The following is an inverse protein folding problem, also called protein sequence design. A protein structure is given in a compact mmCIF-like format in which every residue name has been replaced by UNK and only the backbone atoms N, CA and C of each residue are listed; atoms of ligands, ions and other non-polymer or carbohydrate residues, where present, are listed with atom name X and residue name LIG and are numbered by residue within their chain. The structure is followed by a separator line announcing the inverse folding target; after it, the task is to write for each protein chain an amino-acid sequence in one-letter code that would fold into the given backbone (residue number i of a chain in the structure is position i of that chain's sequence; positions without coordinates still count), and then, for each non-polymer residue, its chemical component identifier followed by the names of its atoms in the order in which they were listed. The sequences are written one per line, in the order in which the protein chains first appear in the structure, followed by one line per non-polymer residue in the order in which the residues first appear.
data_IF_794268140834
#
_entry.id   IF_794268140834
#
_cell.length_a   1.000
_cell.length_b   1.000
_cell.length_c   1.000
_cell.angle_alpha   90.00
_cell.angle_beta   90.00
_cell.angle_gamma   90.00
#
_symmetry.space_group_name_H-M   'P 1'
#
loop_
_entity.id
_entity.type
_entity.pdbx_description
1 polymer ?
#
# COMPACT_ATOMS: atom_id res chain seq x y z
N UNK A 1 -3.23 12.79 18.71
CA UNK A 1 -3.22 12.82 17.43
C UNK A 1 -2.73 11.60 16.07
N UNK A 2 -3.01 11.34 15.48
CA UNK A 2 -2.38 10.17 14.26
C UNK A 2 -1.62 11.10 13.76
N UNK A 3 -0.24 10.35 13.19
CA UNK A 3 0.52 10.77 12.18
C UNK A 3 0.57 10.56 10.77
N UNK A 4 1.01 11.23 10.03
CA UNK A 4 0.49 10.82 8.31
C UNK A 4 2.09 9.75 8.31
N UNK A 5 2.21 8.86 7.52
CA UNK A 5 3.12 8.10 7.01
C UNK A 5 3.00 7.87 6.12
N UNK A 6 4.62 8.01 5.04
CA UNK A 6 5.18 8.07 3.62
C UNK A 6 6.24 7.24 3.60
N UNK A 7 6.39 6.28 2.97
CA UNK A 7 7.51 5.12 2.28
C UNK A 7 7.74 5.78 0.96
N UNK A 8 9.05 6.48 0.44
CA UNK A 8 9.37 6.41 -0.78
C UNK A 8 10.53 5.64 -0.84
N UNK A 9 10.57 4.54 -1.97
CA UNK A 9 11.71 3.90 -2.25
C UNK A 9 12.29 4.88 -3.26
N UNK A 10 13.76 4.98 -2.79
CA UNK A 10 14.86 5.63 -3.43
C UNK A 10 15.87 4.87 -4.11
N UNK A 11 16.72 5.69 -5.13
CA UNK A 11 17.86 4.97 -6.15
C UNK A 11 19.01 5.20 -5.53
N UNK A 12 19.37 6.27 -4.65
CA UNK A 12 20.36 6.58 -3.85
C UNK A 12 20.02 7.35 -2.71
N UNK A 13 20.27 6.77 -1.49
CA UNK A 13 19.99 7.16 -0.09
C UNK A 13 20.49 8.31 0.31
N UNK A 14 21.59 7.83 0.53
CA UNK A 14 22.32 9.47 0.79
C UNK A 14 22.24 10.66 0.61
N UNK A 15 21.90 10.68 -1.27
CA UNK A 15 21.58 11.65 -2.18
C UNK A 15 19.89 12.20 -1.78
N UNK A 16 19.27 11.44 -1.21
CA UNK A 16 17.90 11.53 -1.12
C UNK A 16 17.58 12.00 0.63
N UNK A 17 18.45 11.35 1.82
CA UNK A 17 18.90 12.39 2.78
C UNK A 17 19.45 13.94 2.75
N UNK A 18 20.05 13.95 1.95
CA UNK A 18 20.90 15.31 1.70
C UNK A 18 19.50 16.18 1.05
N UNK A 19 18.74 16.06 0.09
CA UNK A 19 17.84 16.80 -0.13
C UNK A 19 16.28 16.34 0.87
N UNK A 20 16.19 15.53 1.63
CA UNK A 20 14.80 15.60 2.58
C UNK A 20 14.98 16.61 3.83
N UNK A 21 16.51 16.17 4.56
CA UNK A 21 17.25 17.05 5.06
C UNK A 21 17.38 18.28 5.50
N UNK A 22 17.10 18.69 3.83
CA UNK A 22 17.18 20.49 3.64
C UNK A 22 15.51 21.09 3.10
N UNK A 23 14.92 20.07 2.70
CA UNK A 23 13.41 19.80 3.06
C UNK A 23 12.71 20.27 4.13
N UNK A 24 13.06 19.62 5.16
CA UNK A 24 12.84 19.46 6.40
C UNK A 24 13.39 20.25 7.24
N UNK A 25 14.38 20.96 7.35
CA UNK A 25 15.63 21.69 8.07
C UNK A 25 15.68 20.63 9.33
N UNK A 26 15.70 19.67 8.87
CA UNK A 26 15.88 18.39 9.98
C UNK A 26 16.83 17.45 9.86
N UNK A 27 17.79 16.53 10.55
CA UNK A 27 18.27 15.33 10.29
C UNK A 27 17.36 13.88 10.27
N UNK A 28 17.83 13.13 9.89
CA UNK A 28 16.77 12.43 9.96
C UNK A 28 17.11 11.28 11.64
N UNK A 29 16.08 11.09 12.13
CA UNK A 29 15.66 10.17 13.50
C UNK A 29 15.98 8.79 13.35
N UNK A 30 16.15 8.34 12.28
CA UNK A 30 16.71 7.02 12.57
C UNK A 30 17.43 6.97 10.89
N UNK A 31 18.81 6.74 11.62
CA UNK A 31 19.55 5.79 10.10
C UNK A 31 20.39 4.78 10.12
N UNK A 32 20.26 4.21 9.05
CA UNK A 32 20.78 2.95 8.07
C UNK A 32 21.52 2.84 7.31
N UNK A 33 22.26 1.82 6.98
CA UNK A 33 22.79 1.49 5.34
C UNK A 33 21.79 1.77 4.05
N UNK A 34 20.71 1.03 4.72
CA UNK A 34 19.95 1.54 3.13
C UNK A 34 18.12 1.62 4.10
N UNK A 35 17.90 2.81 4.60
CA UNK A 35 17.03 2.95 5.64
C UNK A 35 17.06 4.30 6.44
N UNK A 36 16.04 5.57 6.32
CA UNK A 36 16.96 6.86 6.56
C UNK A 36 15.16 7.40 7.15
N UNK A 37 14.47 7.40 8.54
CA UNK A 37 13.35 8.39 8.52
C UNK A 37 13.51 9.24 9.61
N UNK A 38 11.87 10.58 9.23
CA UNK A 38 12.03 11.35 10.16
C UNK A 38 10.86 11.68 10.71
N UNK A 39 10.55 12.16 11.97
CA UNK A 39 9.73 12.45 12.77
C UNK A 39 9.46 13.68 12.99
N UNK A 40 8.67 14.20 12.59
CA UNK A 40 8.59 16.04 12.54
C UNK A 40 7.71 15.87 12.71
N UNK A 41 7.06 17.28 13.44
CA UNK A 41 6.06 17.69 14.22
C UNK A 41 5.12 18.55 13.94
N UNK A 42 5.74 19.40 12.48
CA UNK A 42 5.19 20.14 12.10
C UNK A 42 6.02 20.53 10.71
N UNK A 43 5.41 19.84 9.46
CA UNK A 43 3.94 19.18 8.93
C UNK A 43 3.94 17.59 10.58
N UNK A 44 3.07 17.55 10.79
CA UNK A 44 3.41 16.01 11.78
C UNK A 44 3.27 14.97 10.98
N UNK A 45 4.33 14.31 10.55
CA UNK A 45 4.69 13.54 9.39
C UNK A 45 5.57 12.16 10.04
N UNK A 46 5.32 11.64 9.98
CA UNK A 46 6.71 9.85 9.75
C UNK A 46 7.07 9.77 8.70
N UNK A 47 8.35 10.10 8.11
CA UNK A 47 8.90 10.36 6.72
C UNK A 47 9.82 9.13 6.71
N UNK A 48 9.60 7.88 5.57
CA UNK A 48 11.01 7.04 5.64
C UNK A 48 11.15 6.93 4.44
N UNK A 49 12.64 7.01 3.82
CA UNK A 49 13.03 6.75 2.47
C UNK A 49 13.31 4.94 2.88
N UNK A 50 13.73 4.31 1.64
CA UNK A 50 14.95 2.94 1.47
C UNK A 50 15.66 3.08 -0.01
N UNK A 51 16.59 2.15 0.26
CA UNK A 51 17.30 2.02 -0.88
C UNK A 51 16.97 0.34 -1.22
N UNK A 52 16.47 -0.29 -1.72
CA UNK A 52 16.47 -1.42 -1.52
C UNK A 52 15.83 -2.39 -3.24
N UNK A 53 15.82 -2.15 -4.00
CA UNK A 53 15.78 -2.42 -5.06
C UNK A 53 14.15 -2.54 -5.69
N UNK A 54 13.16 -1.89 -4.53
CA UNK A 54 11.90 -1.38 -5.56
C UNK A 54 11.88 -0.31 -6.62
N UNK A 55 11.05 -0.25 -7.22
CA UNK A 55 10.92 0.90 -8.02
C UNK A 55 10.77 2.50 -7.34
N UNK A 56 11.38 3.33 -7.78
CA UNK A 56 11.53 4.75 -6.98
C UNK A 56 10.33 5.44 -6.98
N UNK A 57 9.89 5.98 -6.30
CA UNK A 57 8.96 6.41 -5.91
C UNK A 57 8.22 6.38 -4.38
N UNK A 58 6.81 6.87 -4.39
CA UNK A 58 6.10 6.67 -2.99
C UNK A 58 5.76 4.75 -3.37
N UNK A 59 6.04 3.88 -2.32
CA UNK A 59 6.03 2.79 -2.01
C UNK A 59 4.70 2.44 -1.18
N UNK A 60 4.57 3.07 -0.32
CA UNK A 60 3.07 3.32 0.29
C UNK A 60 2.82 4.54 1.36
N UNK A 61 1.85 4.89 1.81
CA UNK A 61 1.07 5.57 2.71
C UNK A 61 0.37 4.72 3.50
N UNK A 62 0.70 5.89 4.73
CA UNK A 62 0.20 4.83 5.97
C UNK A 62 -0.20 6.41 6.99
N UNK A 63 -0.89 5.88 8.26
CA UNK A 63 -1.45 6.74 9.09
C UNK A 63 -0.43 5.83 10.87
N UNK A 64 -0.27 6.31 11.16
CA UNK A 64 1.13 5.96 12.37
C UNK A 64 -0.12 6.61 13.95
N UNK A 65 -0.48 5.72 14.52
CA UNK A 65 -1.17 6.15 15.33
C UNK A 65 -0.55 5.86 17.18
N UNK A 66 -0.62 6.17 18.14
CA UNK A 66 0.17 6.40 19.45
C UNK A 66 -0.62 5.51 20.48
N UNK A 67 -1.88 4.81 20.57
CA UNK A 67 -1.94 4.00 21.35
C UNK A 67 -3.07 2.57 20.78
N UNK A 68 -3.45 1.58 20.87
CA UNK A 68 -4.02 0.20 21.14
C UNK A 68 -5.74 0.51 20.42
N UNK A 69 -6.52 1.69 21.38
CA UNK A 69 -7.37 2.57 21.15
C UNK A 69 -7.66 2.96 19.85
N UNK A 70 -6.37 3.94 19.71
CA UNK A 70 -6.71 4.44 18.12
C UNK A 70 -6.20 3.88 17.42
N UNK A 71 -5.57 2.40 17.35
CA UNK A 71 -5.54 1.13 16.44
C UNK A 71 -6.84 0.82 15.81
N UNK A 72 -7.54 0.37 17.35
CA UNK A 72 -9.11 -0.40 16.96
C UNK A 72 -10.41 0.89 16.20
N UNK A 73 -9.59 2.40 16.61
CA UNK A 73 -10.47 3.33 16.11
C UNK A 73 -10.12 3.24 14.43
N UNK A 74 -9.27 2.91 14.00
CA UNK A 74 -8.54 2.49 12.78
C UNK A 74 -9.16 1.26 12.04
N UNK A 75 -9.16 -0.07 12.95
CA UNK A 75 -9.64 -1.08 12.69
C UNK A 75 -11.51 -0.64 11.92
N UNK A 76 -12.11 -0.21 12.94
CA UNK A 76 -13.56 -0.16 12.74
C UNK A 76 -13.86 0.37 11.32
N UNK A 77 -13.44 1.60 10.94
CA UNK A 77 -13.09 1.84 9.69
C UNK A 77 -12.56 1.29 8.56
N UNK A 78 -11.82 0.36 8.43
CA UNK A 78 -11.45 -0.44 7.42
C UNK A 78 -12.48 -1.30 7.36
N UNK A 79 -13.40 -2.27 8.15
CA UNK A 79 -13.99 -2.96 8.70
C UNK A 79 -15.00 -2.66 7.33
N UNK A 80 -15.59 -1.39 7.20
CA UNK A 80 -16.74 -0.45 6.11
C UNK A 80 -16.06 -0.44 5.00
N UNK A 81 -14.49 -1.16 4.16
CA UNK A 81 -14.12 -1.43 2.76
C UNK A 81 -14.27 -2.66 2.57
N UNK A 82 -15.23 -2.72 1.08
CA UNK A 82 -15.71 -3.45 0.23
C UNK A 82 -14.38 -4.54 -0.17
N UNK A 83 -13.26 -3.80 -0.40
CA UNK A 83 -12.06 -4.05 -0.59
C UNK A 83 -11.36 -5.26 0.57
N UNK A 84 -11.77 -5.18 1.43
CA UNK A 84 -11.08 -5.71 2.86
C UNK A 84 -9.94 -5.01 3.34
N UNK A 85 -9.01 -5.80 4.10
CA UNK A 85 -8.12 -5.90 4.78
C UNK A 85 -6.89 -6.82 5.34
N UNK A 86 -5.12 -6.54 5.15
CA UNK A 86 -4.58 -7.37 5.70
C UNK A 86 -4.01 -7.06 7.48
N UNK A 87 -4.17 -8.07 8.11
CA UNK A 87 -3.88 -7.93 9.64
C UNK A 87 -2.45 -8.29 9.55
N UNK A 88 -1.67 -7.94 9.79
CA UNK A 88 -0.32 -8.26 11.01
C UNK A 88 0.04 -7.74 12.33
N UNK A 89 -0.21 -8.53 13.57
CA UNK A 89 -0.11 -8.10 14.51
C UNK A 89 1.19 -8.69 14.81
N UNK A 90 1.91 -7.84 15.94
CA UNK A 90 2.81 -8.00 16.42
C UNK A 90 4.65 -8.25 15.35
N UNK A 91 3.85 -7.72 14.24
CA UNK A 91 4.99 -8.13 12.98
C UNK A 91 6.46 -6.85 13.18
N UNK A 92 7.54 -7.30 12.93
CA UNK A 92 8.86 -7.07 13.05
C UNK A 92 9.46 -6.62 11.55
N UNK A 93 8.76 -5.59 11.35
CA UNK A 93 9.70 -4.56 10.09
C UNK A 93 10.18 -3.50 9.98
N UNK A 94 11.11 -3.27 9.53
CA UNK A 94 11.54 -1.65 9.32
C UNK A 94 12.23 -1.16 10.83
N UNK A 95 12.87 -2.16 11.53
CA UNK A 95 13.38 -1.75 13.00
C UNK A 95 12.57 -1.50 14.03
N UNK A 96 11.09 -1.97 13.87
CA UNK A 96 10.08 -1.95 14.79
C UNK A 96 9.22 -3.22 14.55
N UNK A 97 8.57 -3.32 16.02
CA UNK A 97 7.69 -4.10 16.09
C UNK A 97 6.13 -3.54 16.67
N UNK A 98 5.20 -3.66 15.53
CA UNK A 98 4.20 -3.06 14.80
C UNK A 98 3.01 -4.04 14.73
N UNK A 99 1.85 -3.84 15.60
CA UNK A 99 0.34 -4.53 14.86
C UNK A 99 0.36 -3.34 14.22
N UNK A 100 -0.64 -3.67 12.55
CA UNK A 100 -0.28 -3.35 11.36
C UNK A 100 -2.01 -3.93 10.56
N UNK A 101 -2.89 -3.12 9.73
CA UNK A 101 -3.54 -3.24 8.79
C UNK A 101 -3.02 -3.02 7.62
N UNK A 102 -3.12 -3.40 6.77
CA UNK A 102 -2.94 -3.39 4.87
C UNK A 102 -4.15 -2.79 4.52
N UNK A 103 -4.22 -1.91 3.39
CA UNK A 103 -5.17 -1.80 2.65
C UNK A 103 -4.72 -1.22 1.34
N UNK A 104 -5.41 -1.42 0.12
CA UNK A 104 -4.93 -1.17 -0.92
C UNK A 104 -6.27 -0.17 -1.38
N UNK A 105 -5.67 1.33 -2.15
CA UNK A 105 -6.79 2.18 -2.45
C UNK A 105 -7.33 1.29 -3.76
N UNK A 106 -8.17 2.44 -4.30
CA UNK A 106 -8.47 2.54 -5.94
C UNK A 106 -7.64 2.57 -6.50
N UNK A 107 -6.71 2.79 -6.59
CA UNK A 107 -5.45 3.08 -7.59
C UNK A 107 -4.33 2.44 -7.68
N UNK A 108 -4.76 1.16 -6.47
CA UNK A 108 -3.63 0.55 -6.45
C UNK A 108 -2.70 0.68 -4.91
N UNK A 109 -2.30 1.45 -4.57
CA UNK A 109 -1.75 2.65 -3.83
C UNK A 109 -1.86 1.87 -2.37
N UNK A 110 -0.68 0.97 -1.75
CA UNK A 110 -1.03 0.54 -0.52
C UNK A 110 -0.98 1.65 0.85
N UNK A 111 -1.59 1.05 1.59
CA UNK A 111 -1.76 2.01 2.88
C UNK A 111 -1.54 1.11 4.48
N UNK A 112 -0.73 1.71 5.01
CA UNK A 112 -0.84 0.75 6.42
C UNK A 112 -1.58 1.75 7.61
N UNK A 113 -2.05 1.26 8.58
CA UNK A 113 -2.11 2.19 9.55
C UNK A 113 -1.55 0.89 10.96
N UNK A 114 -0.77 1.44 11.79
CA UNK A 114 -0.29 0.93 12.89
C UNK A 114 0.00 1.36 14.12
N UNK A 115 0.70 0.71 14.66
CA UNK A 115 0.74 1.06 16.30
C UNK A 115 2.54 0.80 16.53
N UNK A 116 3.28 1.26 16.83
CA UNK A 116 4.73 0.96 16.97
C UNK A 116 4.74 0.41 18.44
N UNK A 117 5.32 -0.81 19.03
CA UNK A 117 5.68 -1.49 20.32
C UNK A 117 6.46 -0.80 20.78
N UNK A 118 7.65 -1.71 19.50
CA UNK A 118 9.10 -1.69 20.20
C UNK A 118 9.93 -1.75 18.88
N UNK A 119 10.98 -1.01 19.13
CA UNK A 119 12.29 -0.68 18.36
C UNK A 119 13.01 -2.15 18.61
N UNK A 120 13.42 -2.74 17.38
CA UNK A 120 14.63 -4.20 17.21
C UNK A 120 15.24 -3.52 16.23
N UNK A 121 16.40 -4.66 16.03
CA UNK A 121 18.10 -4.02 15.92
C UNK A 121 17.51 -4.69 14.37
N UNK A 122 16.88 -5.43 14.02
CA UNK A 122 16.84 -6.07 12.83
C UNK A 122 15.78 -5.30 11.72
N UNK A 123 15.97 -5.51 10.62
CA UNK A 123 15.10 -5.22 9.04
C UNK A 123 14.10 -5.57 8.83
N UNK A 124 14.00 -7.40 9.68
CA UNK A 124 13.47 -8.34 9.06
C UNK A 124 13.66 -9.46 10.58
N UNK A 125 12.53 -9.47 10.94
CA UNK A 125 12.43 -11.46 11.60
C UNK A 125 11.35 -11.96 10.89
N UNK A 126 12.11 -13.12 9.93
CA UNK A 126 11.18 -13.90 9.84
C UNK A 126 10.29 -15.02 10.92
N UNK A 127 9.17 -14.61 11.07
CA UNK A 127 8.69 -15.65 11.73
C UNK A 127 9.01 -16.80 10.78
N UNK A 128 9.59 -18.40 11.91
CA UNK A 128 9.26 -19.73 11.23
C UNK A 128 8.79 -20.09 10.12
N UNK A 129 8.05 -19.75 9.16
CA UNK A 129 7.42 -19.92 8.53
C UNK A 129 7.32 -19.69 6.68
N UNK A 130 8.15 -20.06 6.21
CA UNK A 130 9.35 -19.12 4.83
C UNK A 130 7.95 -18.94 4.06
N UNK A 131 8.42 -18.01 3.38
CA UNK A 131 8.91 -17.53 1.86
C UNK A 131 8.43 -16.35 1.65
N UNK A 132 9.19 -15.36 1.42
CA UNK A 132 9.47 -14.61 0.41
C UNK A 132 10.57 -13.65 0.19
N UNK A 133 11.07 -14.20 -0.34
CA UNK A 133 12.38 -14.55 -1.06
C UNK A 133 12.33 -13.24 -2.28
N UNK A 134 12.69 -11.71 -2.20
CA UNK A 134 12.66 -10.76 -3.35
C UNK A 134 11.28 -10.02 -3.29
N UNK A 135 11.81 -9.19 -3.62
CA UNK A 135 10.71 -7.27 -3.78
C UNK A 135 9.64 -7.23 -2.82
N UNK A 136 9.73 -6.16 -1.90
CA UNK A 136 8.36 -5.78 -1.13
C UNK A 136 8.45 -6.23 0.10
N UNK A 137 8.79 -7.05 1.14
CA UNK A 137 8.70 -7.76 2.03
C UNK A 137 7.46 -6.81 3.26
N UNK A 138 7.65 -5.70 2.88
CA UNK A 138 6.79 -5.01 4.31
C UNK A 138 5.96 -4.21 3.28
N UNK A 139 5.33 -4.50 2.21
CA UNK A 139 3.94 -4.16 1.65
C UNK A 139 3.28 -5.65 1.15
N UNK A 140 1.99 -6.42 1.57
CA UNK A 140 1.48 -7.17 0.85
C UNK A 140 0.96 -6.49 -0.07
N UNK A 141 1.41 -8.34 -1.24
CA UNK A 141 1.15 -8.13 -2.33
C UNK A 141 -0.48 -7.79 -2.76
N UNK A 142 -0.57 -6.88 -3.40
CA UNK A 142 -1.82 -6.33 -3.49
C UNK A 142 -2.81 -7.71 -4.31
N UNK A 143 -3.70 -8.10 -3.31
CA UNK A 143 -4.69 -8.90 -4.32
C UNK A 143 -5.91 -7.74 -4.77
N UNK A 144 -5.65 -7.20 -6.07
CA UNK A 144 -6.80 -6.65 -6.73
C UNK A 144 -7.78 -7.61 -7.27
N UNK A 145 -8.32 -7.38 -6.34
CA UNK A 145 -10.07 -7.76 -6.68
C UNK A 145 -10.40 -7.09 -8.15
N UNK A 146 -10.11 -7.10 -9.43
CA UNK A 146 -10.64 -6.78 -10.49
C UNK A 146 -11.99 -7.28 -10.06
N UNK A 147 -12.84 -6.16 -9.93
CA UNK A 147 -14.45 -6.05 -10.28
C UNK A 147 -14.94 -6.17 -11.20
N UNK A 148 -14.94 -7.19 -12.26
CA UNK A 148 -15.39 -7.22 -13.38
C UNK A 148 -16.65 -6.48 -13.95
N UNK A 149 -16.53 -5.16 -14.89
CA UNK A 149 -18.09 -4.60 -15.11
C UNK A 149 -19.02 -5.45 -15.20
N UNK A 150 -20.15 -5.45 -14.17
CA UNK A 150 -21.35 -6.57 -14.31
C UNK A 150 -21.50 -5.58 -16.40
N UNK A 151 -21.98 -7.17 -17.13
CA UNK A 151 -22.35 -7.01 -18.19
C UNK A 151 -23.56 -6.24 -18.39
N UNK A 152 -23.78 -4.95 -18.63
CA UNK A 152 -25.53 -4.36 -18.70
C UNK A 152 -25.66 -5.71 -19.94
N UNK A 153 -27.07 -5.78 -19.21
CA UNK A 153 -27.70 -7.38 -20.32
C UNK A 153 -28.44 -6.14 -21.44
N UNK A 154 -27.76 -5.87 -22.45
CA UNK A 154 -28.64 -5.25 -23.46
C UNK A 154 -30.23 -6.32 -23.94
N UNK A 155 -31.05 -4.97 -23.48
CA UNK A 155 -32.53 -6.00 -23.55
C UNK A 155 -32.62 -5.35 -24.71
N UNK A 156 -32.97 -6.71 -26.03
CA UNK A 156 -33.46 -6.17 -27.12
C UNK A 156 -34.58 -5.84 -26.83
N UNK A 157 -34.76 -4.81 -27.51
CA UNK A 157 -36.46 -4.28 -28.03
C UNK A 157 -36.42 -4.25 -29.56
N UNK A 158 -37.52 -5.55 -29.48
CA UNK A 158 -37.71 -6.16 -30.99
C UNK A 158 -38.37 -5.11 -31.49
N UNK A 159 -38.53 -4.89 -32.76
CA UNK A 159 -38.93 -3.90 -33.57
C UNK A 159 -38.96 -4.95 -34.84
N UNK A 160 -40.72 -5.69 -34.76
CA UNK A 160 -41.30 -6.41 -36.03
C UNK A 160 -41.14 -6.45 -37.54
N UNK A 161 -40.63 -6.88 -37.95
CA UNK A 161 -41.00 -7.55 -39.70
C UNK A 161 -40.57 -6.13 -40.49
N UNK A 162 -40.12 -6.66 -42.13
CA UNK A 162 -40.83 -7.19 -42.98
C UNK A 162 -39.46 -8.15 -43.65
N UNK A 163 -40.01 -9.14 -44.38
CA UNK A 163 -39.61 -10.28 -45.03
C UNK A 163 -38.86 -9.52 -46.71
N UNK A 164 -37.80 -10.28 -47.08
CA UNK A 164 -37.49 -10.99 -47.73
C UNK A 164 -36.22 -11.52 -48.47
N UNK A 165 -35.85 -12.72 -48.79
CA UNK A 165 -35.33 -13.67 -49.15
C UNK A 165 -34.07 -13.47 -49.69
N UNK A 166 -32.60 -14.94 -49.11
CA UNK A 166 -31.78 -15.30 -50.28
C UNK A 166 -30.65 -14.34 -50.31
N UNK A 167 -29.48 -14.87 -49.77
CA UNK A 167 -28.52 -15.89 -50.35
C UNK A 167 -27.48 -15.82 -48.92
N UNK A 168 -26.63 -16.93 -49.06
CA UNK A 168 -25.31 -17.77 -48.49
C UNK A 168 -24.44 -16.83 -48.80
N UNK A 169 -23.46 -16.35 -47.30
CA UNK A 169 -22.44 -16.63 -46.83
C UNK A 169 -22.07 -16.51 -45.35
N UNK A 170 -20.81 -17.02 -44.86
CA UNK A 170 -20.52 -17.10 -43.76
C UNK A 170 -19.89 -15.83 -42.89
N UNK A 171 -19.09 -15.59 -42.28
CA UNK A 171 -18.53 -14.83 -40.93
C UNK A 171 -18.16 -13.32 -41.68
N UNK A 172 -17.76 -12.38 -40.53
CA UNK A 172 -17.86 -12.82 -39.00
C UNK A 172 -17.36 -11.32 -38.00
N UNK A 173 -17.34 -10.80 -37.41
CA UNK A 173 -17.91 -9.71 -36.21
C UNK A 173 -16.52 -8.92 -36.03
N UNK A 174 -16.39 -8.04 -36.68
CA UNK A 174 -16.18 -7.08 -35.71
C UNK A 174 -16.31 -6.65 -34.34
#
# INVERSE_FOLDING_TARGET
MKRFHVHVSVPSLDDAIRFYSALFAAEPTVRKPDYAKWMLDDPRVNFAISQRGAEPGVNHLGVQVETETELQEMQQRLDQLETGYTEQIGAACCYARSDKYWANDPVGIPWETYHTLDTIPLFNDAAPDGGHTGDNCCVPTAVVMVTSPKRASITCCGHGAVANNADETSAGCC
#
